data_IF_069608515963
#
_entry.id   IF_069608515963
#
_cell.length_a   1.000
_cell.length_b   1.000
_cell.length_c   1.000
_cell.angle_alpha   90.00
_cell.angle_beta   90.00
_cell.angle_gamma   90.00
#
_symmetry.space_group_name_H-M   'P 1'
#
loop_
_entity.id
_entity.type
_entity.pdbx_description
1 polymer ?
#
# COMPACT_ATOMS: atom_id res chain seq x y z
N UNK A 1 38.66 9.67 -24.01
CA UNK A 1 39.27 8.53 -22.50
C UNK A 1 37.71 8.47 -22.08
N UNK A 2 37.54 6.85 -21.50
CA UNK A 2 36.70 6.13 -20.96
C UNK A 2 36.82 5.66 -19.76
N UNK A 3 36.71 6.04 -18.37
CA UNK A 3 36.67 5.60 -17.34
C UNK A 3 36.07 4.01 -17.09
N UNK A 4 36.50 3.16 -16.70
CA UNK A 4 36.22 2.17 -16.62
C UNK A 4 36.15 1.89 -14.75
N UNK A 5 35.15 1.13 -14.24
CA UNK A 5 35.56 0.51 -12.97
C UNK A 5 36.09 -0.54 -12.75
N UNK A 6 36.48 -0.31 -11.77
CA UNK A 6 37.69 -1.64 -10.95
C UNK A 6 37.50 -3.47 -12.07
N UNK A 7 36.15 -3.58 -11.66
CA UNK A 7 35.59 -4.77 -12.44
C UNK A 7 35.53 -5.11 -14.35
N UNK A 8 36.10 -3.99 -14.56
CA UNK A 8 36.19 -3.84 -16.63
C UNK A 8 34.42 -3.47 -17.12
N UNK A 9 33.67 -3.32 -16.46
CA UNK A 9 31.99 -3.09 -16.90
C UNK A 9 32.27 -1.73 -17.55
N UNK A 10 32.17 -1.83 -18.54
CA UNK A 10 31.80 -0.85 -19.29
C UNK A 10 30.26 0.09 -18.77
N UNK A 11 30.23 0.87 -17.98
CA UNK A 11 29.09 1.82 -17.70
C UNK A 11 28.17 1.81 -18.80
N UNK A 12 27.19 1.24 -19.38
CA UNK A 12 25.91 0.94 -20.02
C UNK A 12 24.44 1.66 -18.94
N UNK A 13 25.06 1.96 -17.79
CA UNK A 13 23.45 2.99 -17.34
C UNK A 13 23.60 4.38 -17.83
N UNK A 14 22.64 4.52 -18.80
CA UNK A 14 22.10 5.10 -19.41
C UNK A 14 21.93 6.26 -18.28
N UNK A 15 22.50 7.75 -18.21
CA UNK A 15 21.85 8.40 -17.18
C UNK A 15 20.71 8.53 -16.55
N UNK A 16 20.20 7.96 -15.62
CA UNK A 16 18.90 7.22 -15.42
C UNK A 16 18.25 9.00 -15.47
N UNK A 17 17.56 9.19 -16.00
CA UNK A 17 16.65 10.35 -16.59
C UNK A 17 15.39 10.64 -15.20
N UNK A 18 15.85 11.08 -14.18
CA UNK A 18 14.48 11.01 -13.46
C UNK A 18 13.63 12.04 -13.86
N UNK A 19 12.76 11.89 -13.61
CA UNK A 19 11.88 13.05 -14.58
C UNK A 19 10.95 14.22 -13.30
N UNK A 20 11.91 15.11 -13.01
CA UNK A 20 11.32 16.42 -12.07
C UNK A 20 10.51 16.02 -11.43
N UNK A 21 9.14 16.13 -13.17
CA UNK A 21 8.29 15.89 -13.18
C UNK A 21 6.78 14.97 -13.68
N UNK A 22 5.46 15.12 -12.81
CA UNK A 22 4.87 13.67 -12.94
C UNK A 22 4.14 12.91 -14.46
N UNK A 23 5.13 13.07 -15.64
CA UNK A 23 5.33 12.66 -16.65
C UNK A 23 5.46 11.61 -17.19
N UNK A 24 4.46 10.30 -16.18
CA UNK A 24 4.45 8.99 -16.45
C UNK A 24 3.14 8.97 -17.32
N UNK A 25 3.12 8.51 -18.80
CA UNK A 25 2.01 8.26 -19.47
C UNK A 25 1.87 6.76 -19.39
N UNK A 26 0.44 6.45 -19.42
CA UNK A 26 -0.14 5.20 -19.89
C UNK A 26 -0.17 4.93 -21.25
N UNK A 27 -0.16 3.41 -22.15
CA UNK A 27 -0.38 2.63 -23.00
C UNK A 27 -1.77 2.87 -22.30
N UNK A 28 -2.36 2.40 -23.97
CA UNK A 28 -4.33 2.17 -24.19
C UNK A 28 -4.82 0.88 -23.28
N UNK A 29 -4.07 0.46 -22.87
CA UNK A 29 -5.05 -0.59 -21.92
C UNK A 29 -5.88 -0.73 -20.65
N UNK A 30 -6.94 -0.90 -20.85
CA UNK A 30 -8.37 -0.30 -20.75
C UNK A 30 -8.62 -1.03 -19.51
N UNK A 31 -8.47 -2.40 -19.82
CA UNK A 31 -8.73 -3.43 -18.77
C UNK A 31 -7.46 -4.34 -18.09
N UNK A 32 -7.52 -4.73 -16.80
CA UNK A 32 -6.54 -5.33 -15.99
C UNK A 32 -6.82 -5.07 -14.65
N UNK A 33 -5.92 -5.52 -14.01
CA UNK A 33 -5.77 -5.19 -12.06
C UNK A 33 -4.74 -4.24 -12.02
N UNK A 34 -4.95 -3.60 -10.88
CA UNK A 34 -4.24 -2.99 -10.67
C UNK A 34 -2.54 -2.27 -10.60
N UNK A 35 -2.00 -1.79 -12.08
CA UNK A 35 -0.63 -1.51 -12.11
C UNK A 35 -0.12 -0.51 -11.61
N UNK A 36 1.32 -0.24 -11.44
CA UNK A 36 1.87 0.43 -11.10
C UNK A 36 1.54 1.91 -11.26
N UNK A 37 0.88 2.50 -12.63
CA UNK A 37 0.33 3.35 -12.59
C UNK A 37 -1.05 4.18 -12.46
N UNK A 38 -1.92 2.59 -12.38
CA UNK A 38 -3.27 3.16 -10.92
C UNK A 38 -2.78 2.78 -9.59
N UNK A 39 -2.06 2.32 -9.71
CA UNK A 39 -1.37 2.39 -7.63
C UNK A 39 -1.36 4.23 -7.73
N UNK A 40 -0.24 4.30 -8.52
CA UNK A 40 -0.39 5.92 -8.20
C UNK A 40 -1.37 6.64 -8.55
N UNK A 41 -2.26 6.57 -9.50
CA UNK A 41 -3.27 7.89 -9.82
C UNK A 41 -4.81 7.89 -8.56
N UNK A 42 -4.60 6.06 -8.86
CA UNK A 42 -6.15 6.01 -7.97
C UNK A 42 -5.93 5.78 -6.51
N UNK A 43 -4.67 5.87 -5.73
CA UNK A 43 -4.53 5.61 -4.50
C UNK A 43 -3.36 6.67 -4.08
N UNK A 44 -2.34 6.59 -4.61
CA UNK A 44 -1.25 7.95 -3.83
C UNK A 44 -1.69 8.70 -3.74
N UNK A 45 -1.98 9.37 -4.97
CA UNK A 45 -2.77 10.73 -5.29
C UNK A 45 -3.35 11.08 -4.54
N UNK A 46 -4.45 10.16 -4.10
CA UNK A 46 -5.63 10.27 -3.08
C UNK A 46 -5.15 10.93 -1.67
N UNK A 47 -4.29 9.66 -1.27
CA UNK A 47 -3.64 9.37 -0.16
C UNK A 47 -2.96 10.79 0.50
N UNK A 48 -2.05 11.12 -0.37
CA UNK A 48 -1.07 11.93 -0.33
C UNK A 48 -1.15 13.43 0.34
N UNK A 49 -2.55 13.58 -0.38
CA UNK A 49 -2.50 14.91 0.23
C UNK A 49 -3.32 15.22 1.99
N UNK A 50 -3.80 14.27 2.12
CA UNK A 50 -4.24 13.99 3.90
C UNK A 50 -3.13 13.46 4.48
N UNK A 51 -1.80 12.84 4.05
CA UNK A 51 -0.83 12.37 4.88
C UNK A 51 0.29 13.82 4.78
N UNK A 52 0.30 14.81 3.83
CA UNK A 52 0.75 16.20 4.00
C UNK A 52 -0.44 17.27 4.95
N UNK A 53 -1.52 16.87 4.72
CA UNK A 53 -1.94 17.78 6.01
C UNK A 53 -1.72 17.39 7.59
N UNK A 54 -1.73 15.80 7.33
CA UNK A 54 -1.43 15.43 8.86
C UNK A 54 -0.21 16.12 9.24
N UNK A 55 0.70 16.04 8.57
CA UNK A 55 2.09 16.30 9.03
C UNK A 55 2.00 18.62 8.88
N UNK A 56 1.37 19.00 8.51
CA UNK A 56 0.91 20.30 8.42
C UNK A 56 0.65 20.63 9.95
N UNK A 57 0.10 20.05 10.22
CA UNK A 57 -0.70 19.49 11.78
C UNK A 57 0.17 19.05 12.56
N UNK A 58 1.88 18.97 12.85
CA UNK A 58 2.47 18.26 13.33
C UNK A 58 2.33 16.76 14.02
N UNK A 59 1.63 16.01 13.04
CA UNK A 59 0.95 14.90 13.38
C UNK A 59 2.32 13.87 12.67
N UNK A 60 3.06 13.54 13.17
CA UNK A 60 3.78 11.99 12.36
C UNK A 60 3.35 11.13 12.04
N UNK A 61 3.06 10.84 10.64
CA UNK A 61 2.78 9.47 9.46
C UNK A 61 3.48 8.76 8.84
N UNK A 62 3.14 7.76 8.59
CA UNK A 62 4.67 7.14 8.09
C UNK A 62 3.67 5.73 6.98
N UNK A 63 3.59 6.12 5.88
CA UNK A 63 2.72 5.36 4.93
C UNK A 63 3.19 3.67 4.95
N UNK A 64 2.04 2.90 5.28
CA UNK A 64 2.15 1.52 5.52
C UNK A 64 1.31 1.04 3.89
N UNK A 65 2.69 0.23 3.12
CA UNK A 65 1.89 -0.39 1.98
C UNK A 65 2.91 -1.87 2.06
N UNK A 66 1.78 -3.24 1.32
CA UNK A 66 2.88 -4.73 1.54
C UNK A 66 3.20 -3.98 -0.16
N UNK A 67 4.41 -5.64 -0.25
CA UNK A 67 5.65 -5.62 -1.06
C UNK A 67 4.79 -5.81 -2.27
N UNK A 68 3.64 -5.71 -2.72
CA UNK A 68 3.30 -5.70 -4.45
C UNK A 68 4.04 -4.80 -5.55
N UNK A 69 4.22 -5.71 -6.46
CA UNK A 69 5.00 -5.05 -7.92
C UNK A 69 4.50 -3.69 -8.11
N UNK A 70 3.16 -3.56 -7.98
CA UNK A 70 2.98 -2.12 -8.35
C UNK A 70 3.10 -0.94 -7.26
N UNK A 71 3.68 -1.81 -6.07
CA UNK A 71 3.65 -0.92 -4.31
C UNK A 71 5.10 -0.20 -4.59
N UNK A 72 6.29 -1.08 -5.03
CA UNK A 72 7.62 -1.43 -5.33
C UNK A 72 8.23 -0.66 -6.57
N UNK A 73 7.23 -0.74 -7.82
CA UNK A 73 7.54 0.15 -8.65
C UNK A 73 7.96 1.38 -8.89
N UNK A 74 9.08 2.19 -9.62
CA UNK A 74 10.03 3.17 -9.82
C UNK A 74 8.92 4.33 -9.97
N UNK A 75 7.68 4.08 -10.50
CA UNK A 75 6.94 5.58 -10.74
C UNK A 75 6.07 5.48 -8.92
N UNK A 76 5.38 4.75 -8.17
CA UNK A 76 5.06 4.72 -7.35
C UNK A 76 6.09 5.64 -6.04
N UNK A 77 7.61 4.78 -6.12
CA UNK A 77 8.91 5.29 -5.34
C UNK A 77 8.97 7.03 -5.58
N UNK A 78 9.01 7.17 -7.02
CA UNK A 78 9.49 8.54 -7.13
C UNK A 78 8.50 9.09 -6.68
N UNK A 79 7.25 8.92 -6.88
CA UNK A 79 6.06 10.06 -6.27
C UNK A 79 6.16 10.13 -5.09
N UNK A 80 6.15 9.37 -3.71
CA UNK A 80 6.27 9.87 -2.47
C UNK A 80 7.59 9.75 -2.02
N UNK A 81 8.35 9.88 -2.78
CA UNK A 81 9.94 11.16 -2.17
C UNK A 81 9.88 11.92 -2.57
N UNK A 82 8.91 12.35 -4.05
CA UNK A 82 8.78 13.65 -4.30
C UNK A 82 7.70 14.71 -3.43
N UNK A 83 6.87 13.74 -3.28
CA UNK A 83 5.75 13.97 -1.94
C UNK A 83 6.23 14.29 -0.49
N UNK A 84 7.62 13.81 -0.43
CA UNK A 84 7.97 13.38 1.04
C UNK A 84 7.18 12.79 1.93
N UNK A 85 6.58 11.62 1.29
CA UNK A 85 6.02 11.01 2.47
C UNK A 85 6.90 9.54 2.88
N UNK A 86 7.09 9.27 4.00
CA UNK A 86 7.81 8.30 4.61
C UNK A 86 6.79 7.17 4.43
N UNK A 87 7.99 5.96 3.98
CA UNK A 87 7.29 4.74 4.23
C UNK A 87 8.24 3.38 5.18
N UNK A 88 6.87 2.88 5.36
CA UNK A 88 7.40 1.42 6.44
C UNK A 88 8.66 0.43 5.62
N UNK A 89 9.32 0.09 5.75
CA UNK A 89 9.84 -1.11 5.80
C UNK A 89 9.21 -2.29 5.70
N UNK A 90 8.56 -2.96 4.60
CA UNK A 90 7.78 -4.21 4.76
C UNK A 90 8.17 -5.34 4.71
N UNK A 91 8.19 -6.63 5.50
CA UNK A 91 8.53 -7.85 5.60
C UNK A 91 7.60 -8.68 4.43
N UNK A 92 8.15 -9.44 3.37
CA UNK A 92 7.38 -9.82 2.68
C UNK A 92 6.71 -11.37 3.35
N UNK A 93 5.62 -11.76 2.86
CA UNK A 93 4.75 -13.02 3.34
C UNK A 93 4.40 -12.25 4.82
N UNK A 94 4.23 -11.35 5.06
CA UNK A 94 3.48 -11.37 6.43
C UNK A 94 1.95 -10.60 6.63
N UNK A 95 0.97 -11.10 6.09
CA UNK A 95 -0.17 -10.00 6.34
C UNK A 95 -0.92 -10.03 7.99
N UNK A 96 -0.60 -10.91 8.87
CA UNK A 96 0.01 -10.67 9.79
C UNK A 96 0.10 -8.82 10.78
N UNK A 97 0.85 -8.57 9.93
CA UNK A 97 1.32 -7.09 10.18
C UNK A 97 0.72 -5.77 9.48
N UNK A 98 -0.62 -6.19 8.40
CA UNK A 98 -0.99 -5.65 7.55
C UNK A 98 -2.77 -5.35 8.44
N UNK A 99 -3.12 -3.75 9.25
CA UNK A 99 -3.90 -3.74 10.03
C UNK A 99 -5.36 -3.96 8.27
N UNK A 100 -4.90 -3.46 7.06
CA UNK A 100 -6.09 -3.72 5.96
C UNK A 100 -6.87 -5.08 6.05
N UNK A 101 -5.77 -6.02 6.46
CA UNK A 101 -5.79 -7.74 5.83
C UNK A 101 -7.49 -7.65 6.70
N UNK A 102 -7.31 -7.27 7.89
CA UNK A 102 -8.48 -7.69 8.81
C UNK A 102 -9.60 -6.72 8.83
N UNK A 103 -9.87 -5.32 7.91
CA UNK A 103 -10.62 -4.71 7.30
C UNK A 103 -12.04 -5.71 6.37
N UNK A 104 -10.69 -6.55 5.04
CA UNK A 104 -11.48 -6.99 4.55
C UNK A 104 -12.29 -8.11 5.08
N UNK A 105 -12.26 -9.13 5.79
CA UNK A 105 -13.04 -9.82 6.24
C UNK A 105 -14.06 -10.00 7.45
N UNK A 106 -14.14 -8.49 8.02
CA UNK A 106 -14.83 -7.87 8.27
C UNK A 106 -15.82 -7.47 7.58
N UNK A 107 -15.66 -6.92 6.79
CA UNK A 107 -16.56 -6.02 5.57
C UNK A 107 -17.30 -6.99 5.17
N UNK A 108 -16.60 -8.20 4.48
CA UNK A 108 -17.39 -9.59 4.12
C UNK A 108 -18.33 -10.00 4.69
N UNK A 109 -18.24 -10.09 6.03
CA UNK A 109 -18.96 -10.51 7.15
C UNK A 109 -20.28 -10.09 6.92
N UNK A 110 -20.41 -9.00 7.42
CA UNK A 110 -20.67 -8.02 7.92
C UNK A 110 -22.01 -7.55 6.28
N UNK A 111 -21.24 -7.32 5.41
CA UNK A 111 -21.87 -7.51 3.87
C UNK A 111 -22.79 -8.60 3.91
N UNK A 112 -22.05 -9.66 4.04
CA UNK A 112 -23.36 -10.98 3.88
C UNK A 112 -24.12 -11.26 5.07
N UNK A 113 -24.42 -10.58 6.15
CA UNK A 113 -24.89 -10.63 6.86
C UNK A 113 -26.53 -9.54 7.15
N UNK A 114 -25.80 -8.51 6.47
CA UNK A 114 -26.60 -7.08 6.67
C UNK A 114 -27.06 -6.79 5.06
N UNK A 115 -26.47 -7.47 4.12
CA UNK A 115 -27.57 -7.23 2.93
C UNK A 115 -27.80 -8.26 1.97
N UNK A 116 -28.60 -8.30 1.21
CA UNK A 116 -29.25 -9.02 0.14
C UNK A 116 -28.18 -9.14 -0.98
N UNK A 117 -27.77 -10.62 -1.52
CA UNK A 117 -26.76 -10.91 -2.44
C UNK A 117 -26.79 -9.61 -3.82
N UNK A 118 -25.66 -9.09 -4.05
CA UNK A 118 -25.81 -7.79 -5.18
C UNK A 118 -26.07 -8.43 -6.49
N UNK A 119 -26.88 -7.42 -7.03
CA UNK A 119 -27.42 -8.52 -8.51
C UNK A 119 -26.40 -7.59 -9.70
N UNK A 120 -25.64 -6.29 -8.99
CA UNK A 120 -24.60 -5.54 -10.02
C UNK A 120 -23.20 -5.19 -9.12
N UNK A 121 -22.41 -4.66 -10.15
CA UNK A 121 -21.40 -4.30 -9.66
C UNK A 121 -21.64 -2.60 -8.73
N UNK A 122 -22.38 -1.94 -8.96
CA UNK A 122 -22.60 -0.49 -8.25
C UNK A 122 -23.14 -0.86 -6.80
N UNK A 123 -24.18 -1.83 -7.07
CA UNK A 123 -24.81 -2.53 -5.74
C UNK A 123 -24.10 -2.80 -4.68
N UNK A 124 -23.03 -3.97 -5.48
CA UNK A 124 -21.98 -4.71 -4.59
C UNK A 124 -20.93 -2.87 -3.99
N UNK A 125 -20.60 -2.42 -4.76
CA UNK A 125 -20.05 -1.25 -4.60
C UNK A 125 -20.53 -0.55 -3.29
N UNK A 126 -22.02 -0.46 -3.69
CA UNK A 126 -22.58 0.37 -2.77
C UNK A 126 -23.04 0.00 -1.05
N UNK A 127 -22.88 -1.74 -0.96
CA UNK A 127 -22.56 -2.39 0.46
C UNK A 127 -21.56 -2.41 0.71
N UNK A 128 -20.68 -2.48 -0.12
CA UNK A 128 -19.40 -2.62 0.56
C UNK A 128 -19.03 -1.19 0.99
N UNK A 129 -19.00 -0.11 0.46
CA UNK A 129 -18.67 1.22 1.18
C UNK A 129 -19.83 1.84 2.24
N UNK A 130 -21.37 0.94 2.41
CA UNK A 130 -21.93 1.43 3.72
C UNK A 130 -21.13 0.25 4.64
N UNK A 131 -20.92 -0.50 4.35
CA UNK A 131 -20.44 -1.19 5.51
C UNK A 131 -18.81 -0.66 5.89
N UNK A 132 -18.55 -0.29 5.17
CA UNK A 132 -17.12 0.53 5.46
C UNK A 132 -17.08 1.63 6.65
N UNK A 133 -18.15 2.44 6.48
CA UNK A 133 -18.53 3.60 7.54
C UNK A 133 -18.82 3.11 8.24
N UNK A 134 -19.55 2.05 8.46
CA UNK A 134 -20.12 1.03 10.35
C UNK A 134 -18.72 1.23 10.63
N UNK A 135 -17.47 0.60 10.30
CA UNK A 135 -16.44 0.27 11.13
C UNK A 135 -16.30 1.38 12.22
N UNK A 136 -16.26 0.77 13.17
CA UNK A 136 -16.28 1.59 14.47
C UNK A 136 -14.55 2.07 14.38
N UNK A 137 -14.20 3.38 14.39
CA UNK A 137 -12.66 3.49 15.23
C UNK A 137 -12.13 2.87 15.56
N UNK A 138 -12.54 1.97 17.22
CA UNK A 138 -12.50 1.44 17.88
C UNK A 138 -11.59 0.47 17.45
N UNK A 139 -12.16 -0.09 16.73
CA UNK A 139 -12.58 -1.65 15.75
C UNK A 139 -10.83 -1.29 14.96
N UNK A 140 -10.78 -0.21 14.16
CA UNK A 140 -9.60 0.17 13.19
C UNK A 140 -8.08 0.53 14.01
N UNK A 141 -8.72 0.87 15.51
CA UNK A 141 -7.72 1.52 16.36
C UNK A 141 -7.09 -0.48 16.93
N UNK A 142 -7.82 -0.93 17.54
CA UNK A 142 -8.09 -2.16 18.47
C UNK A 142 -6.83 -2.89 17.03
N UNK A 143 -7.01 -2.87 15.30
CA UNK A 143 -6.29 -3.81 14.76
C UNK A 143 -5.05 -3.15 14.50
N UNK A 144 -4.64 -1.81 14.27
CA UNK A 144 -3.20 -1.28 14.60
C UNK A 144 -2.91 -1.36 15.40
N UNK A 145 -3.47 -1.49 16.87
CA UNK A 145 -2.64 -1.25 17.91
C UNK A 145 -2.19 -3.35 18.49
N UNK A 146 -3.22 -3.94 17.53
CA UNK A 146 -2.54 -5.31 17.73
C UNK A 146 -0.68 -5.51 16.82
N UNK A 147 -0.58 -4.48 16.04
CA UNK A 147 0.55 -4.87 15.02
C UNK A 147 2.10 -5.11 15.61
N UNK A 148 2.31 -4.18 17.03
CA UNK A 148 3.61 -4.48 17.66
C UNK A 148 3.26 -5.84 18.31
N UNK A 149 2.32 -6.25 18.98
CA UNK A 149 2.65 -7.52 19.00
C UNK A 149 2.54 -8.94 17.97
N UNK A 150 2.25 -8.32 17.02
CA UNK A 150 2.24 -9.68 15.97
C UNK A 150 3.65 -9.65 16.04
N UNK A 151 4.04 -8.71 15.40
CA UNK A 151 5.84 -8.63 15.77
C UNK A 151 6.55 -9.21 16.46
N UNK A 152 6.18 -8.95 17.41
CA UNK A 152 6.91 -9.82 18.63
C UNK A 152 6.78 -11.25 18.42
N UNK A 153 6.02 -11.71 18.39
CA UNK A 153 5.48 -13.23 17.91
C UNK A 153 5.82 -14.00 16.86
N UNK A 154 5.84 -12.81 15.87
CA UNK A 154 6.76 -13.43 14.87
C UNK A 154 8.70 -13.49 15.13
N UNK A 155 9.14 -12.40 15.92
CA UNK A 155 10.25 -12.45 16.19
C UNK A 155 10.66 -13.50 17.13
N UNK A 156 9.79 -13.96 18.23
CA UNK A 156 10.02 -15.07 19.08
C UNK A 156 9.59 -16.48 18.27
N UNK A 157 9.05 -16.68 17.24
CA UNK A 157 8.95 -17.86 16.30
C UNK A 157 10.18 -17.77 15.33
N UNK A 158 11.11 -16.92 15.04
CA UNK A 158 12.42 -16.82 14.16
C UNK A 158 11.92 -16.45 13.04
N UNK A 159 10.56 -15.99 13.11
CA UNK A 159 9.94 -15.65 11.44
C UNK A 159 9.07 -17.11 10.87
N UNK A 160 8.77 -17.61 11.55
CA UNK A 160 7.60 -18.74 11.13
C UNK A 160 5.86 -18.29 11.50
N UNK A 161 5.21 -19.23 10.90
CA UNK A 161 3.45 -18.67 10.84
C UNK A 161 3.00 -19.61 11.90
N UNK A 162 4.13 -20.22 12.88
CA UNK A 162 3.12 -20.82 13.72
C UNK A 162 3.03 -20.95 15.16
N UNK A 163 2.52 -19.43 15.66
CA UNK A 163 2.18 -18.78 16.54
C UNK A 163 0.18 -18.60 16.36
N UNK A 164 -0.09 -18.82 15.72
CA UNK A 164 -1.52 -18.80 15.03
C UNK A 164 -2.21 -20.39 16.00
N UNK A 165 -2.13 -19.94 17.11
CA UNK A 165 -2.83 -21.27 17.90
C UNK A 165 -4.03 -21.75 18.23
#
# INVERSE_FOLDING_TARGET
MSESDVNRRYNTRKRQYVPLKHDYKRGDRTRGGVDSYRHREGALKKVTPWINNLKKQGIECILLQDGALSHKARIARDYLTVEKVETMLWPGHSPEVNASEHAWPWIRRHVTRDFQPSCNEKECEQQWIAEWKEIPQSTINRWVMLIPEMVRRIIQHGGKNDFHG
#
